data_IF_313691936614
#
_entry.id   IF_313691936614
#
_cell.length_a   1.000
_cell.length_b   1.000
_cell.length_c   1.000
_cell.angle_alpha   90.00
_cell.angle_beta   90.00
_cell.angle_gamma   90.00
#
_symmetry.space_group_name_H-M   'P 1'
#
loop_
_entity.id
_entity.type
_entity.pdbx_description
1 polymer ?
#
# COMPACT_ATOMS: atom_id res chain seq x y z
N UNK A 1 -53.98 37.07 -49.10
CA UNK A 1 -54.21 35.52 -48.27
C UNK A 1 -53.00 34.58 -48.19
N UNK A 2 -52.45 34.30 -49.48
CA UNK A 2 -51.19 33.60 -49.31
C UNK A 2 -49.90 34.45 -48.69
N UNK A 3 -49.35 35.76 -48.91
CA UNK A 3 -48.85 36.71 -48.42
C UNK A 3 -48.83 36.51 -46.84
N UNK A 4 -49.86 36.49 -46.39
CA UNK A 4 -49.99 36.68 -44.78
C UNK A 4 -49.44 35.63 -44.43
N UNK A 5 -49.87 34.31 -44.70
CA UNK A 5 -50.18 32.74 -44.37
C UNK A 5 -48.21 32.59 -43.97
N UNK A 6 -47.48 33.28 -45.39
CA UNK A 6 -45.76 33.35 -45.40
C UNK A 6 -45.48 34.14 -44.49
N UNK A 7 -45.98 35.33 -44.34
CA UNK A 7 -45.35 36.16 -42.94
C UNK A 7 -45.64 35.30 -41.48
N UNK A 8 -46.58 34.81 -41.34
CA UNK A 8 -46.58 33.98 -40.31
C UNK A 8 -45.87 32.87 -39.89
N UNK A 9 -45.40 31.82 -40.94
CA UNK A 9 -44.91 31.16 -41.00
C UNK A 9 -43.20 31.70 -40.91
N UNK A 10 -42.89 32.71 -41.65
CA UNK A 10 -41.38 33.40 -41.30
C UNK A 10 -41.38 33.75 -39.62
N UNK A 11 -42.45 34.40 -38.72
CA UNK A 11 -42.42 35.20 -37.78
C UNK A 11 -42.19 33.58 -36.67
N UNK A 12 -42.80 32.40 -36.92
CA UNK A 12 -42.77 31.32 -35.95
C UNK A 12 -41.30 30.63 -36.76
N UNK A 13 -40.51 30.14 -37.40
CA UNK A 13 -39.70 30.13 -38.02
C UNK A 13 -38.29 31.10 -37.16
N UNK A 14 -38.45 32.78 -37.15
CA UNK A 14 -37.78 33.34 -36.26
C UNK A 14 -37.89 33.01 -34.91
N UNK A 15 -38.80 32.98 -34.52
CA UNK A 15 -39.01 32.75 -32.72
C UNK A 15 -38.39 31.49 -32.45
N UNK A 16 -38.38 30.27 -32.90
CA UNK A 16 -38.00 28.86 -32.76
C UNK A 16 -36.15 28.98 -33.12
N UNK A 17 -36.01 29.94 -33.97
CA UNK A 17 -34.26 30.32 -34.32
C UNK A 17 -33.84 31.07 -32.64
N UNK A 18 -34.43 31.66 -32.56
CA UNK A 18 -34.69 32.46 -31.16
C UNK A 18 -34.42 31.59 -30.21
N UNK A 19 -35.39 30.62 -29.45
CA UNK A 19 -35.06 30.18 -28.66
C UNK A 19 -34.23 28.62 -28.68
N UNK A 20 -34.18 28.63 -29.64
CA UNK A 20 -32.56 27.31 -29.97
C UNK A 20 -31.21 27.95 -29.86
N UNK A 21 -30.82 29.42 -30.13
CA UNK A 21 -29.67 29.97 -29.69
C UNK A 21 -30.01 30.35 -28.35
N UNK A 22 -30.61 30.24 -27.54
CA UNK A 22 -30.81 31.18 -26.47
C UNK A 22 -30.17 29.89 -25.66
N UNK A 23 -30.99 28.73 -26.10
CA UNK A 23 -30.67 27.32 -25.22
C UNK A 23 -29.33 26.71 -25.43
N UNK A 24 -28.96 26.70 -26.64
CA UNK A 24 -27.73 26.43 -27.23
C UNK A 24 -26.59 27.45 -26.31
N UNK A 25 -26.62 28.63 -26.54
CA UNK A 25 -25.94 29.61 -25.51
C UNK A 25 -25.80 29.16 -23.91
N UNK A 26 -26.89 28.82 -23.67
CA UNK A 26 -26.90 28.08 -22.28
C UNK A 26 -25.85 26.82 -22.26
N UNK A 27 -26.48 25.94 -22.73
CA UNK A 27 -25.31 24.70 -23.16
C UNK A 27 -24.17 24.62 -22.96
N UNK A 28 -23.45 25.77 -23.88
CA UNK A 28 -22.27 25.98 -24.08
C UNK A 28 -22.38 26.74 -22.28
N UNK A 29 -22.68 27.34 -21.98
CA UNK A 29 -21.60 27.59 -20.99
C UNK A 29 -22.04 26.98 -19.80
N UNK A 30 -22.78 26.40 -19.62
CA UNK A 30 -22.65 25.33 -18.66
C UNK A 30 -21.45 24.42 -19.23
N UNK A 31 -21.33 23.78 -20.17
CA UNK A 31 -20.50 22.60 -20.76
C UNK A 31 -18.90 23.51 -20.12
N UNK A 32 -18.65 24.63 -20.47
CA UNK A 32 -17.58 25.54 -20.10
C UNK A 32 -17.38 25.62 -18.87
N UNK A 33 -18.33 25.88 -18.06
CA UNK A 33 -18.17 26.03 -16.62
C UNK A 33 -17.66 24.41 -15.71
N UNK A 34 -18.69 23.26 -16.64
CA UNK A 34 -18.25 22.07 -16.43
C UNK A 34 -16.64 21.50 -16.20
N UNK A 35 -16.07 22.33 -17.76
CA UNK A 35 -14.37 21.67 -18.16
C UNK A 35 -14.00 22.84 -17.44
N UNK A 36 -14.26 24.00 -16.65
CA UNK A 36 -12.79 23.97 -15.98
C UNK A 36 -12.94 23.68 -14.22
N UNK A 37 -14.17 23.30 -14.00
CA UNK A 37 -14.07 22.77 -12.66
C UNK A 37 -13.64 21.23 -12.79
N UNK A 38 -13.61 20.30 -13.93
CA UNK A 38 -13.27 19.41 -14.35
C UNK A 38 -11.49 19.30 -14.07
N UNK A 39 -11.27 20.57 -14.89
CA UNK A 39 -9.77 20.63 -14.67
C UNK A 39 -9.12 21.14 -13.72
N UNK A 40 -9.77 21.60 -13.16
CA UNK A 40 -9.25 22.35 -11.47
C UNK A 40 -8.99 21.00 -10.52
N UNK A 41 -9.96 19.79 -10.57
CA UNK A 41 -10.07 18.48 -9.64
C UNK A 41 -9.13 17.44 -10.44
N UNK A 42 -8.40 18.01 -11.39
CA UNK A 42 -7.57 16.95 -12.20
C UNK A 42 -6.12 17.71 -11.63
N UNK A 43 -5.92 19.75 -11.87
CA UNK A 43 -5.01 19.55 -11.05
C UNK A 43 -4.38 19.81 -9.81
N UNK A 44 -5.43 19.01 -8.83
CA UNK A 44 -5.16 19.00 -7.55
C UNK A 44 -4.87 17.33 -7.42
N UNK A 45 -5.56 16.98 -7.89
CA UNK A 45 -5.42 15.43 -8.04
C UNK A 45 -4.11 15.25 -8.57
N UNK A 46 -3.52 15.39 -9.57
CA UNK A 46 -2.42 15.53 -9.86
C UNK A 46 -1.15 16.17 -8.82
N UNK A 47 -1.78 17.27 -8.41
CA UNK A 47 -0.59 17.62 -7.08
C UNK A 47 -0.52 16.83 -5.83
N UNK A 48 -1.86 16.23 -5.47
CA UNK A 48 -1.86 15.27 -4.63
C UNK A 48 -1.37 13.83 -4.74
N UNK A 49 -1.13 13.47 -5.65
CA UNK A 49 -0.44 12.25 -6.32
C UNK A 49 1.16 12.54 -5.98
N UNK A 50 1.57 13.64 -6.63
CA UNK A 50 2.84 13.95 -6.74
C UNK A 50 3.34 14.05 -5.15
N UNK A 51 2.82 14.63 -4.37
CA UNK A 51 2.98 14.63 -2.71
C UNK A 51 3.31 13.41 -2.05
N UNK A 52 2.21 12.12 -2.56
CA UNK A 52 1.84 11.10 -2.14
C UNK A 52 3.30 10.16 -2.29
N UNK A 53 3.70 10.61 -3.60
CA UNK A 53 5.17 9.91 -4.49
C UNK A 53 6.63 10.25 -3.74
N UNK A 54 6.39 11.72 -3.54
CA UNK A 54 7.15 12.13 -2.34
C UNK A 54 7.50 11.50 -0.84
N UNK A 55 6.48 11.36 -0.51
CA UNK A 55 6.35 10.89 0.76
C UNK A 55 6.45 9.25 0.99
N UNK A 56 6.37 8.38 -0.06
CA UNK A 56 6.44 6.76 -0.28
C UNK A 56 7.80 6.74 -0.62
N UNK A 57 8.80 7.61 -1.38
CA UNK A 57 10.20 7.88 -1.54
C UNK A 57 10.76 8.21 -0.15
N UNK A 58 10.41 9.03 0.83
CA UNK A 58 10.99 8.69 1.99
C UNK A 58 10.82 8.06 2.92
N UNK A 59 9.72 7.44 2.86
CA UNK A 59 9.57 6.32 3.79
C UNK A 59 10.59 5.01 3.37
N UNK A 60 10.45 4.60 2.02
CA UNK A 60 11.64 3.91 1.46
C UNK A 60 12.88 4.12 1.81
N UNK A 61 13.35 5.09 1.64
CA UNK A 61 14.79 6.23 2.30
C UNK A 61 14.87 5.53 3.68
N UNK A 62 14.11 5.63 5.11
CA UNK A 62 13.74 5.65 5.83
C UNK A 62 13.57 4.32 6.38
N UNK A 63 13.46 3.10 5.93
CA UNK A 63 13.31 1.61 6.22
C UNK A 63 14.95 0.98 5.58
N UNK A 64 15.31 2.03 4.17
CA UNK A 64 16.77 1.52 3.85
C UNK A 64 17.75 1.47 4.65
N UNK A 65 17.46 2.86 5.55
CA UNK A 65 18.59 3.47 6.76
C UNK A 65 18.25 2.37 8.21
N UNK A 66 16.96 2.24 8.16
CA UNK A 66 16.61 1.27 9.20
C UNK A 66 17.37 0.16 9.23
N UNK A 67 17.51 -0.74 7.82
CA UNK A 67 18.16 -2.27 7.37
C UNK A 67 19.45 -1.47 7.44
N UNK A 68 20.20 -0.84 7.46
CA UNK A 68 21.33 -0.37 7.21
C UNK A 68 22.03 -0.58 8.57
N UNK A 69 20.92 0.03 9.62
CA UNK A 69 21.25 0.16 11.09
C UNK A 69 21.49 -1.29 11.76
N UNK A 70 20.18 -2.11 11.44
CA UNK A 70 19.96 -3.02 11.62
C UNK A 70 21.06 -4.24 11.67
N UNK A 71 21.76 -4.12 10.06
CA UNK A 71 22.89 -4.71 9.50
C UNK A 71 24.44 -4.42 10.35
N UNK A 72 24.18 -3.23 11.03
CA UNK A 72 25.67 -2.67 11.79
C UNK A 72 25.70 -3.40 12.75
N UNK A 73 24.29 -3.30 13.68
CA UNK A 73 24.22 -3.74 15.33
C UNK A 73 24.55 -5.52 14.79
N UNK A 74 24.03 -5.52 14.24
CA UNK A 74 23.89 -7.56 13.52
C UNK A 74 25.36 -7.73 13.56
N UNK A 75 26.85 -7.12 12.81
CA UNK A 75 28.05 -6.86 12.88
C UNK A 75 28.60 -7.12 13.65
N UNK A 76 28.35 -6.01 14.77
CA UNK A 76 28.83 -5.79 15.92
C UNK A 76 28.34 -6.62 17.07
N UNK A 77 27.51 -7.13 17.24
CA UNK A 77 26.89 -8.06 18.42
C UNK A 77 27.78 -9.56 17.12
N UNK A 78 27.40 -10.22 16.22
CA UNK A 78 28.45 -10.99 15.89
C UNK A 78 30.36 -11.10 16.46
N UNK A 79 30.45 -10.16 16.26
CA UNK A 79 32.26 -9.82 16.86
C UNK A 79 32.12 -10.35 18.32
N UNK A 80 30.92 -9.21 18.76
CA UNK A 80 31.26 -9.81 19.96
C UNK A 80 30.79 -10.91 20.30
N UNK A 81 30.20 -11.82 20.06
CA UNK A 81 29.90 -13.32 20.30
C UNK A 81 28.15 -13.27 20.68
N UNK A 82 27.71 -12.31 20.74
CA UNK A 82 26.16 -12.19 21.66
C UNK A 82 25.43 -12.90 20.91
N UNK A 83 24.98 -13.28 19.63
CA UNK A 83 23.84 -13.61 19.19
C UNK A 83 23.69 -15.25 18.26
N UNK A 84 22.74 -16.05 19.16
CA UNK A 84 22.43 -17.11 18.43
C UNK A 84 21.77 -16.59 17.11
N UNK A 85 22.75 -18.03 15.73
CA UNK A 85 21.73 -17.79 14.50
C UNK A 85 20.17 -18.27 14.65
N UNK A 86 19.56 -16.88 14.36
CA UNK A 86 18.38 -16.82 14.54
C UNK A 86 17.00 -17.63 14.12
N UNK A 87 17.64 -19.05 13.40
CA UNK A 87 16.26 -19.79 12.77
C UNK A 87 16.13 -20.50 14.33
N UNK A 88 15.19 -20.39 14.96
CA UNK A 88 14.32 -21.25 16.16
C UNK A 88 14.09 -22.40 15.40
N UNK A 89 13.52 -22.76 14.27
CA UNK A 89 13.23 -23.95 13.97
C UNK A 89 14.50 -24.66 13.21
N UNK A 90 15.72 -24.29 13.81
CA UNK A 90 17.13 -25.36 12.94
C UNK A 90 16.66 -25.32 11.46
N UNK A 91 16.03 -25.02 11.27
CA UNK A 91 15.91 -25.16 9.26
C UNK A 91 16.05 -23.61 8.44
N UNK A 92 17.34 -24.01 7.64
CA UNK A 92 17.39 -22.20 6.94
C UNK A 92 16.18 -21.83 6.41
N UNK A 93 15.86 -20.65 6.57
CA UNK A 93 14.30 -19.47 6.02
C UNK A 93 14.21 -19.91 4.31
N UNK A 94 15.36 -20.10 3.79
CA UNK A 94 15.65 -20.24 2.47
C UNK A 94 14.66 -21.24 1.97
N UNK A 95 14.61 -22.79 2.75
CA UNK A 95 14.61 -23.92 2.47
C UNK A 95 12.50 -24.30 2.75
N UNK A 96 12.38 -22.65 2.85
CA UNK A 96 10.38 -22.54 3.46
C UNK A 96 10.05 -21.85 1.99
N UNK A 97 10.75 -21.63 0.85
CA UNK A 97 10.24 -21.02 0.03
C UNK A 97 9.12 -21.89 -0.98
N UNK A 98 7.79 -21.36 -0.89
CA UNK A 98 6.89 -21.64 -1.03
C UNK A 98 5.84 -22.11 -0.47
N UNK A 99 6.33 -22.91 0.84
CA UNK A 99 5.38 -23.37 1.76
C UNK A 99 5.00 -22.89 3.16
N UNK A 100 5.42 -21.20 3.41
CA UNK A 100 4.82 -20.25 4.51
C UNK A 100 3.36 -20.51 4.05
N UNK A 101 2.33 -19.64 4.82
CA UNK A 101 1.16 -19.23 5.12
C UNK A 101 1.77 -17.11 5.14
N UNK A 102 0.20 -17.09 4.83
CA UNK A 102 -0.05 -15.82 4.99
C UNK A 102 0.08 -15.38 6.20
N UNK A 103 0.44 -13.85 6.54
CA UNK A 103 0.69 -13.82 8.26
C UNK A 103 -0.64 -13.12 8.80
N UNK A 104 -2.10 -13.10 7.96
CA UNK A 104 -3.23 -12.78 8.20
C UNK A 104 -4.12 -13.44 7.41
N UNK A 105 -5.21 -13.79 8.08
CA UNK A 105 -6.53 -14.24 6.58
C UNK A 105 -6.91 -13.24 6.48
N UNK A 106 -7.03 -13.46 4.84
CA UNK A 106 -7.54 -12.61 4.23
C UNK A 106 -7.25 -12.34 2.69
N UNK A 107 -7.69 -11.47 2.00
CA UNK A 107 -7.43 -11.48 0.70
C UNK A 107 -6.07 -10.31 0.04
N UNK A 108 -5.48 -10.80 -0.72
CA UNK A 108 -4.18 -10.01 -1.11
C UNK A 108 -4.81 -9.05 -2.21
N UNK A 109 -5.14 -7.77 -1.69
CA UNK A 109 -5.59 -6.73 -2.51
C UNK A 109 -4.57 -5.74 -3.36
N UNK A 110 -2.91 -6.15 -3.23
CA UNK A 110 -2.00 -4.84 -4.14
C UNK A 110 -0.92 -6.35 -4.28
N UNK A 111 -0.58 -6.55 -5.14
CA UNK A 111 1.07 -7.87 -5.58
C UNK A 111 1.82 -6.65 -5.52
N UNK A 112 3.06 -7.50 -5.21
CA UNK A 112 4.65 -6.99 -5.16
C UNK A 112 4.58 -6.58 -7.06
N UNK A 113 5.68 -5.27 -6.88
CA UNK A 113 5.55 -4.80 -8.24
C UNK A 113 4.60 -4.18 -9.06
N UNK A 114 3.20 -4.14 -8.78
CA UNK A 114 2.25 -3.76 -9.02
C UNK A 114 2.76 -2.25 -8.88
N UNK A 115 1.93 -1.12 -9.67
CA UNK A 115 2.26 0.22 -9.84
C UNK A 115 0.98 0.51 -8.71
N UNK A 116 0.94 1.64 -7.43
CA UNK A 116 0.23 2.34 -7.09
C UNK A 116 -0.74 3.11 -7.59
N UNK A 117 -2.16 2.88 -7.41
CA UNK A 117 -2.77 3.86 -8.36
C UNK A 117 -2.77 4.92 -8.75
N UNK A 118 -2.52 5.15 -9.82
CA UNK A 118 -1.84 6.73 -10.26
C UNK A 118 -0.78 7.02 -10.00
N UNK A 119 0.57 6.08 -9.98
CA UNK A 119 1.73 6.35 -9.24
C UNK A 119 2.49 5.81 -10.25
N UNK A 120 3.74 6.27 -10.43
CA UNK A 120 4.81 5.35 -10.92
C UNK A 120 5.57 4.35 -9.54
N UNK A 121 5.49 4.25 -8.89
CA UNK A 121 6.12 3.98 -7.26
C UNK A 121 5.04 2.41 -7.46
N UNK A 122 5.98 1.46 -7.21
CA UNK A 122 5.54 0.07 -7.38
C UNK A 122 5.52 -0.56 -5.67
N UNK A 123 4.49 -1.30 -5.59
CA UNK A 123 4.56 -2.18 -4.31
C UNK A 123 6.22 -2.77 -4.35
N UNK A 124 6.61 -2.73 -2.96
CA UNK A 124 7.83 -3.44 -2.75
C UNK A 124 6.91 -4.71 -1.39
N UNK A 125 6.21 -5.21 -1.22
CA UNK A 125 5.59 -6.13 -0.73
C UNK A 125 3.95 -6.12 -1.00
N UNK A 126 3.11 -6.89 -0.20
CA UNK A 126 1.68 -7.42 -0.71
C UNK A 126 0.84 -7.03 0.60
N UNK A 127 -0.73 -5.71 0.31
CA UNK A 127 -1.65 -5.71 0.89
C UNK A 127 -2.37 -6.31 1.18
N UNK A 128 -2.58 -7.35 2.56
CA UNK A 128 -3.53 -8.28 2.35
C UNK A 128 -4.98 -7.70 3.40
N UNK A 129 -6.31 -7.33 2.58
CA UNK A 129 -7.18 -7.39 3.15
C UNK A 129 -8.18 -8.21 4.06
N UNK A 130 -8.26 -7.41 5.43
CA UNK A 130 -8.58 -8.34 6.27
C UNK A 130 -9.22 -7.57 7.32
N UNK A 131 -10.56 -8.20 8.28
CA UNK A 131 -11.07 -7.66 9.48
C UNK A 131 -10.23 -7.38 10.76
N UNK A 132 -10.46 -6.11 10.73
CA UNK A 132 -9.81 -5.47 12.02
C UNK A 132 -9.48 -6.17 13.10
N UNK A 133 -8.83 -5.93 13.74
CA UNK A 133 -8.68 -6.79 14.86
C UNK A 133 -7.98 -8.51 14.76
N UNK A 134 -8.57 -9.17 13.56
CA UNK A 134 -7.54 -10.46 13.20
C UNK A 134 -6.25 -10.66 13.61
N UNK A 135 -5.47 -12.09 14.27
CA UNK A 135 -4.45 -12.27 14.28
C UNK A 135 -3.60 -11.89 13.52
N UNK A 136 -2.16 -10.80 13.27
CA UNK A 136 -1.44 -11.29 12.60
C UNK A 136 -0.15 -11.73 13.18
N UNK A 137 0.39 -13.04 12.12
CA UNK A 137 1.27 -14.18 12.72
C UNK A 137 2.33 -14.01 12.03
N UNK A 138 3.66 -14.67 12.71
CA UNK A 138 4.84 -14.44 12.16
C UNK A 138 4.81 -16.05 10.85
N UNK A 139 5.62 -16.03 9.74
CA UNK A 139 5.53 -16.46 8.97
C UNK A 139 6.41 -17.51 9.43
N UNK A 140 7.73 -17.27 10.11
CA UNK A 140 8.89 -18.72 10.46
C UNK A 140 9.34 -18.24 11.74
N UNK A 141 9.67 -18.89 12.26
CA UNK A 141 10.69 -18.86 13.47
C UNK A 141 12.11 -17.71 13.11
N UNK A 142 12.09 -16.96 14.33
CA UNK A 142 13.39 -15.81 14.41
C UNK A 142 13.14 -15.24 15.12
N UNK A 143 14.25 -13.74 15.45
CA UNK A 143 14.47 -12.66 16.11
C UNK A 143 13.50 -11.35 15.73
N UNK A 144 12.84 -11.01 16.57
CA UNK A 144 12.17 -9.47 16.74
C UNK A 144 12.92 -8.48 16.51
N UNK A 145 13.03 -7.96 15.80
CA UNK A 145 14.72 -6.68 15.52
C UNK A 145 14.18 -5.60 15.12
N UNK A 146 12.52 -5.18 15.23
CA UNK A 146 12.12 -4.05 15.09
C UNK A 146 10.56 -4.48 15.25
N UNK A 147 10.26 -3.38 16.57
CA UNK A 147 8.67 -3.01 17.04
C UNK A 147 8.29 -2.01 17.49
N UNK A 148 8.16 -1.40 16.88
CA UNK A 148 7.46 0.47 17.15
C UNK A 148 6.89 0.95 15.28
N UNK A 149 6.00 2.08 15.90
CA UNK A 149 5.51 3.02 14.50
C UNK A 149 7.10 3.35 13.98
N UNK A 150 6.32 3.02 12.72
CA UNK A 150 7.31 3.48 11.69
C UNK A 150 6.35 4.26 10.58
N UNK A 151 6.72 6.11 10.26
CA UNK A 151 5.97 6.36 9.40
C UNK A 151 5.43 5.87 7.82
N UNK A 152 4.86 5.85 7.42
CA UNK A 152 4.42 5.33 6.57
C UNK A 152 4.37 3.57 6.38
N UNK A 153 4.26 2.90 7.24
CA UNK A 153 4.09 1.50 7.52
C UNK A 153 3.09 1.53 9.07
N UNK A 154 3.23 2.62 9.80
CA UNK A 154 2.37 2.00 11.03
C UNK A 154 3.37 1.49 12.04
N UNK A 155 2.50 1.21 12.83
CA UNK A 155 2.81 0.31 13.76
C UNK A 155 3.41 -1.34 12.80
N UNK A 156 4.99 -1.41 13.20
CA UNK A 156 5.87 -2.39 12.06
C UNK A 156 6.38 -3.33 13.27
N UNK A 157 6.37 -4.61 12.66
CA UNK A 157 6.99 -5.38 13.33
C UNK A 157 7.56 -5.89 12.36
N UNK A 158 9.17 -6.35 12.35
CA UNK A 158 10.23 -6.96 11.64
C UNK A 158 10.91 -8.16 12.39
N UNK A 159 10.43 -9.42 11.89
CA UNK A 159 11.35 -10.05 12.16
C UNK A 159 12.84 -10.98 11.36
N UNK A 160 13.80 -11.22 11.94
CA UNK A 160 15.11 -11.58 11.63
C UNK A 160 15.36 -13.35 11.20
N UNK A 161 14.87 -14.13 10.17
CA UNK A 161 14.89 -15.24 10.35
C UNK A 161 16.24 -15.78 9.95
N UNK A 162 17.41 -14.92 10.11
CA UNK A 162 18.97 -15.51 9.60
C UNK A 162 19.23 -15.58 8.25
N UNK A 163 20.50 -15.07 8.01
CA UNK A 163 20.94 -14.89 7.04
C UNK A 163 20.35 -14.44 5.77
N UNK A 164 20.66 -13.25 6.75
CA UNK A 164 19.62 -12.00 6.04
C UNK A 164 19.02 -11.73 5.36
N UNK A 165 17.25 -12.81 6.24
CA UNK A 165 16.27 -12.90 5.60
C UNK A 165 15.25 -12.52 6.19
N UNK A 166 14.40 -11.61 6.37
CA UNK A 166 13.72 -10.50 7.26
C UNK A 166 12.20 -10.45 6.77
N UNK A 167 11.20 -10.70 7.53
CA UNK A 167 9.67 -10.33 7.06
C UNK A 167 9.25 -9.55 7.81
N UNK A 168 8.36 -8.52 7.37
CA UNK A 168 7.72 -6.97 8.02
C UNK A 168 6.64 -7.30 7.82
N UNK A 169 5.71 -6.64 8.90
CA UNK A 169 4.65 -6.83 8.96
C UNK A 169 3.83 -5.68 9.58
N UNK A 170 3.19 -4.63 8.72
CA UNK A 170 3.25 -3.12 8.72
C UNK A 170 1.69 -3.16 8.85
N UNK A 171 1.11 -1.72 9.45
CA UNK A 171 -0.88 -1.39 9.27
C UNK A 171 -1.20 -2.29 10.76
N UNK A 172 -0.43 -2.53 11.41
CA UNK A 172 -0.78 -3.14 12.54
C UNK A 172 -1.71 -2.08 13.32
N UNK A 173 -3.34 -2.71 14.36
CA UNK A 173 -3.58 -1.83 15.42
C UNK A 173 -2.85 -2.46 16.12
N UNK A 174 -2.22 -3.14 16.98
CA UNK A 174 -1.80 -3.47 18.36
C UNK A 174 -0.43 -4.37 17.83
N UNK A 175 0.86 -3.97 18.16
CA UNK A 175 1.94 -5.13 18.68
C UNK A 175 1.85 -5.57 19.99
N UNK A 176 2.21 -7.16 20.20
CA UNK A 176 2.37 -7.58 21.37
C UNK A 176 3.53 -8.31 21.61
N UNK A 177 4.75 -8.17 20.44
CA UNK A 177 6.24 -8.62 20.67
C UNK A 177 6.98 -7.07 20.95
N UNK A 178 8.06 -7.54 21.46
CA UNK A 178 9.19 -6.65 21.79
C UNK A 178 10.69 -6.65 20.88
N UNK A 179 11.13 -5.88 20.69
CA UNK A 179 12.66 -6.28 20.09
C UNK A 179 13.12 -7.34 21.27
N UNK A 180 13.98 -8.23 20.52
CA UNK A 180 14.43 -9.44 21.13
C UNK A 180 14.06 -10.96 21.48
N UNK A 181 12.49 -10.48 20.75
CA UNK A 181 11.66 -11.79 21.32
C UNK A 181 11.96 -12.88 20.17
N UNK A 182 11.83 -13.92 20.94
CA UNK A 182 12.27 -15.12 19.73
C UNK A 182 11.04 -15.55 19.36
N UNK A 183 10.41 -16.02 18.04
CA UNK A 183 9.40 -16.53 17.94
C UNK A 183 9.35 -17.59 17.06
N UNK A 184 8.53 -18.20 17.34
CA UNK A 184 8.41 -19.47 16.19
C UNK A 184 6.98 -19.15 14.92
N UNK A 185 7.14 -20.08 14.01
CA UNK A 185 6.07 -19.94 13.05
C UNK A 185 4.95 -19.83 13.35
N UNK A 186 3.87 -19.21 13.51
CA UNK A 186 2.97 -18.89 13.84
C UNK A 186 2.40 -18.43 14.93
N UNK A 187 3.47 -17.93 15.31
CA UNK A 187 3.36 -17.21 16.79
C UNK A 187 2.44 -15.84 16.46
N UNK A 188 1.54 -15.10 17.58
CA UNK A 188 1.06 -13.95 17.29
C UNK A 188 1.74 -12.64 17.46
N UNK A 189 1.86 -11.90 16.56
CA UNK A 189 2.83 -10.73 16.51
C UNK A 189 2.19 -9.48 17.06
N UNK A 190 0.80 -9.30 16.60
CA UNK A 190 -0.28 -8.46 16.75
C UNK A 190 -1.50 -8.83 16.11
N UNK A 191 -2.20 -7.66 16.01
CA UNK A 191 -3.57 -7.43 15.22
C UNK A 191 -3.45 -6.63 13.63
N UNK A 192 -4.58 -7.03 13.08
CA UNK A 192 -4.67 -6.23 11.57
C UNK A 192 -5.11 -4.85 12.27
N UNK A 193 -4.69 -3.75 11.99
CA UNK A 193 -5.09 -2.74 11.77
C UNK A 193 -5.34 -1.57 10.49
N UNK A 194 -5.05 -0.32 10.75
CA UNK A 194 -4.99 0.85 10.01
C UNK A 194 -4.38 1.72 9.97
N UNK A 195 -3.22 1.50 10.82
CA UNK A 195 -1.76 2.22 11.45
C UNK A 195 -1.29 3.14 10.28
N UNK A 196 -1.04 2.76 9.29
CA UNK A 196 0.00 2.96 8.49
C UNK A 196 -1.07 3.82 7.04
N UNK A 197 -1.92 4.22 7.48
CA UNK A 197 -2.69 5.15 6.38
C UNK A 197 -3.41 4.39 5.19
N UNK A 198 -3.49 3.07 5.09
CA UNK A 198 -4.48 2.67 3.83
C UNK A 198 -5.91 3.21 3.82
N UNK A 199 -6.22 2.67 2.48
CA UNK A 199 -7.67 2.89 2.42
C UNK A 199 -8.71 2.01 3.40
N UNK A 200 -8.19 0.81 4.25
CA UNK A 200 -8.88 0.18 4.83
C UNK A 200 -8.09 -1.09 5.77
N UNK A 201 -8.43 -1.61 7.02
CA UNK A 201 -8.18 -2.74 7.51
C UNK A 201 -7.23 -3.54 6.55
N UNK A 202 -6.16 -4.06 7.25
CA UNK A 202 -5.49 -4.95 6.53
C UNK A 202 -4.10 -4.89 7.13
N UNK A 203 -3.07 -5.53 6.57
CA UNK A 203 -1.46 -6.20 6.82
C UNK A 203 -0.94 -5.60 5.61
N UNK A 204 -0.03 -5.04 5.61
CA UNK A 204 1.31 -4.62 4.47
C UNK A 204 2.12 -5.76 4.96
N UNK A 205 2.82 -6.84 4.15
CA UNK A 205 3.53 -7.87 4.27
C UNK A 205 4.66 -7.70 3.28
N UNK A 206 5.76 -7.78 3.64
CA UNK A 206 6.93 -8.67 3.10
C UNK A 206 8.38 -9.19 3.56
N UNK A 207 8.87 -9.47 2.38
CA UNK A 207 9.87 -10.55 2.07
C UNK A 207 11.16 -9.57 2.14
N UNK A 208 12.37 -9.59 2.88
CA UNK A 208 13.69 -9.09 2.24
C UNK A 208 14.27 -10.45 2.15
N UNK A 209 15.51 -9.85 1.42
CA UNK A 209 17.12 -10.44 1.54
C UNK A 209 18.11 -9.20 1.61
N UNK A 210 18.48 -9.26 2.65
CA UNK A 210 19.60 -7.94 3.52
C UNK A 210 18.49 -6.47 3.04
N UNK A 211 19.08 -5.57 2.29
CA UNK A 211 17.89 -4.66 1.74
C UNK A 211 16.74 -4.61 0.76
N UNK A 212 17.38 -5.78 0.00
CA UNK A 212 16.01 -6.12 -1.36
C UNK A 212 14.93 -6.66 -0.83
N UNK A 213 13.97 -6.28 -1.36
CA UNK A 213 12.32 -6.29 -1.40
C UNK A 213 12.17 -7.54 -2.35
N UNK A 214 11.91 -9.09 -1.89
CA UNK A 214 11.80 -9.98 -2.87
C UNK A 214 10.00 -10.23 -2.63
N UNK A 215 9.73 -10.70 -4.14
CA UNK A 215 8.35 -10.98 -3.64
C UNK A 215 7.47 -11.92 -2.83
N UNK A 216 6.86 -11.45 -1.71
CA UNK A 216 5.91 -12.48 -0.86
C UNK A 216 5.45 -13.40 -1.39
N UNK A 217 4.75 -13.41 -2.55
CA UNK A 217 3.69 -15.02 -2.92
C UNK A 217 4.45 -15.84 -3.43
N UNK A 218 5.98 -15.67 -3.75
CA UNK A 218 6.57 -16.46 -4.12
C UNK A 218 6.82 -17.14 -3.03
N UNK A 219 6.87 -17.35 -1.60
CA UNK A 219 6.78 -17.44 -0.21
C UNK A 219 6.20 -17.98 0.36
N UNK A 220 5.14 -17.96 -0.13
CA UNK A 220 3.80 -18.36 0.67
C UNK A 220 3.10 -19.08 -0.44
N UNK A 221 2.22 -20.90 0.29
CA UNK A 221 1.05 -21.12 -0.07
C UNK A 221 0.07 -20.42 0.03
N UNK A 222 -0.56 -20.13 -1.33
CA UNK A 222 -2.19 -19.36 -1.26
C UNK A 222 -3.31 -20.87 -0.93
N UNK A 223 -3.57 -20.89 -0.01
CA UNK A 223 -4.72 -21.86 -0.01
C UNK A 223 -6.04 -21.52 -0.29
N UNK A 224 -6.64 -21.64 -1.31
CA UNK A 224 -7.85 -20.88 -1.90
C UNK A 224 -8.78 -21.56 -0.79
#
# INVERSE_FOLDING_TARGET
>A
KEIEALQGKKLDVRKKLRKVKKDTSKQKSVAERKKQKTSLEINTTRSRIKRSETKIKENKKRLTNLFAELQRIKEENIKNNELPDASSDGKPFRTLKGKLRLPALGTVTAKFGQKRAGSEVAWEGVFISSKQGNSVKSIAGGAVVYSDWLRGFGNLVIVDHGKGFYSLYGNNESIWVREGDQLNAGDQLGTVGNSGGHKGPGVYFEVRRNSKPLNPLEWVTITN
#
